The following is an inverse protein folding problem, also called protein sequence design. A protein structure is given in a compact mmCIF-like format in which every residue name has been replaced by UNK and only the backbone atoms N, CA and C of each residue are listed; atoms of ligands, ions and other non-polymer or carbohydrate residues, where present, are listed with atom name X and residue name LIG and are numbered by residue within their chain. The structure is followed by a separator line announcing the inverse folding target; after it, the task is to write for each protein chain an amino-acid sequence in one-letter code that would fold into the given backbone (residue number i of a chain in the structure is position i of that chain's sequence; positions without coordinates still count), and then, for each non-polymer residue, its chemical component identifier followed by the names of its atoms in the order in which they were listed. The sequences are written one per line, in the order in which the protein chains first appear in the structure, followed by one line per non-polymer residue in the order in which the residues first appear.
data_IF_439516936607
#
_entry.id   IF_439516936607
#
_cell.length_a   1.000
_cell.length_b   1.000
_cell.length_c   1.000
_cell.angle_alpha   90.00
_cell.angle_beta   90.00
_cell.angle_gamma   90.00
#
_symmetry.space_group_name_H-M   'P 1'
#
loop_
_entity.id
_entity.type
_entity.pdbx_description
1 polymer ?
#
# COMPACT_ATOMS: atom_id res chain seq x y z
N UNK A 1 6.33 -4.09 -25.00
CA UNK A 1 7.13 -3.50 -24.12
C UNK A 1 6.46 -3.07 -22.90
N UNK A 2 5.96 -3.52 -21.55
CA UNK A 2 5.04 -2.27 -21.19
C UNK A 2 6.12 -1.59 -20.33
N UNK A 3 6.05 -0.18 -20.64
CA UNK A 3 6.73 0.96 -19.85
C UNK A 3 5.94 0.53 -18.06
N UNK A 4 6.86 0.40 -17.25
CA UNK A 4 6.61 0.16 -15.96
C UNK A 4 6.51 1.65 -15.38
N UNK A 5 5.29 2.39 -15.85
CA UNK A 5 5.13 3.86 -15.18
C UNK A 5 4.94 3.34 -14.04
N UNK A 6 6.20 3.43 -13.34
CA UNK A 6 6.64 3.56 -11.75
C UNK A 6 5.45 5.32 -11.07
N UNK A 7 4.43 5.02 -10.63
CA UNK A 7 3.95 5.80 -10.08
C UNK A 7 4.45 6.08 -8.69
N UNK A 8 4.69 6.81 -8.55
CA UNK A 8 5.10 7.69 -6.93
C UNK A 8 4.05 8.36 -6.24
N UNK A 9 3.85 8.21 -5.26
CA UNK A 9 2.46 8.69 -4.82
C UNK A 9 3.14 8.88 -3.07
N UNK A 10 3.24 10.38 -2.95
CA UNK A 10 3.55 10.32 -1.24
C UNK A 10 2.09 10.83 -1.16
N UNK A 11 2.43 9.99 0.75
CA UNK A 11 1.00 10.14 1.47
C UNK A 11 2.00 11.12 2.84
N UNK A 12 0.87 11.40 3.56
CA UNK A 12 1.30 11.93 4.89
C UNK A 12 1.63 10.39 6.32
N UNK A 13 1.05 9.01 5.64
CA UNK A 13 1.03 8.66 6.77
C UNK A 13 1.61 7.01 5.99
N UNK A 14 1.92 6.48 6.34
CA UNK A 14 1.89 4.67 6.00
C UNK A 14 0.39 4.20 5.97
N UNK A 15 -0.21 4.56 6.57
CA UNK A 15 -1.65 3.88 7.01
C UNK A 15 -2.15 3.90 5.73
N UNK A 16 -2.24 5.58 4.76
CA UNK A 16 -2.92 6.02 3.72
C UNK A 16 -2.55 5.32 2.44
N UNK A 17 -1.09 5.37 2.35
CA UNK A 17 0.03 4.41 1.16
C UNK A 17 -0.51 3.25 1.23
N UNK A 18 -0.87 2.44 2.37
CA UNK A 18 -1.25 0.93 2.37
C UNK A 18 -2.71 0.78 1.92
N UNK A 19 -3.58 1.93 2.58
CA UNK A 19 -4.57 1.46 2.04
C UNK A 19 -4.94 2.21 0.19
N UNK A 20 -4.41 3.06 -0.04
CA UNK A 20 -4.05 3.58 -1.34
C UNK A 20 -3.89 2.17 -2.22
N UNK A 21 -3.10 1.31 -1.92
CA UNK A 21 -2.17 -0.13 -2.62
C UNK A 21 -3.39 -0.71 -1.93
N UNK A 22 -3.91 -0.88 -1.68
CA UNK A 22 -4.67 -2.27 -1.41
C UNK A 22 -6.11 -1.52 -2.49
N UNK A 23 -6.79 -0.44 -1.98
CA UNK A 23 -7.74 -0.02 -2.35
C UNK A 23 -7.57 0.61 -4.17
N UNK A 24 -7.06 1.06 -4.24
CA UNK A 24 -6.88 1.62 -5.46
C UNK A 24 -5.61 1.46 -6.74
N UNK A 25 -5.09 0.43 -5.97
CA UNK A 25 -3.69 -0.62 -6.85
C UNK A 25 -4.54 -1.48 -7.35
N UNK A 26 -3.92 -2.05 -8.80
CA UNK A 26 -4.65 -3.44 -8.91
C UNK A 26 -3.97 -4.61 -7.99
N UNK A 27 -4.34 -5.94 -7.43
CA UNK A 27 -3.54 -6.48 -6.40
C UNK A 27 -2.42 -7.64 -6.98
N UNK A 28 -2.41 -7.33 -8.77
CA UNK A 28 -1.02 -7.84 -9.69
C UNK A 28 0.06 -6.98 -9.37
N UNK A 29 -0.09 -5.72 -9.09
CA UNK A 29 0.97 -4.61 -8.93
C UNK A 29 1.54 -4.79 -7.55
N UNK A 30 0.68 -5.14 -6.51
CA UNK A 30 1.11 -5.35 -4.86
C UNK A 30 2.04 -5.64 -4.78
N UNK A 31 2.18 -6.77 -5.40
CA UNK A 31 2.89 -7.99 -5.04
C UNK A 31 4.54 -7.67 -5.24
N UNK A 32 5.02 -6.21 -6.44
CA UNK A 32 6.04 -5.67 -6.56
C UNK A 32 6.04 -4.32 -6.54
N UNK A 33 5.42 -4.02 -5.52
CA UNK A 33 4.97 -2.76 -4.61
C UNK A 33 5.94 -2.84 -3.19
N UNK A 34 6.50 -1.84 -3.03
CA UNK A 34 6.73 -1.02 -1.64
C UNK A 34 6.82 -0.16 -1.70
N UNK A 35 6.66 0.09 -0.26
CA UNK A 35 6.21 1.46 0.36
C UNK A 35 7.15 1.69 1.99
N UNK A 36 7.82 3.18 1.15
CA UNK A 36 8.58 3.33 2.03
C UNK A 36 8.18 4.94 3.37
N UNK A 37 7.91 4.75 4.65
CA UNK A 37 7.43 5.22 5.18
C UNK A 37 8.33 5.75 6.38
N UNK A 38 9.16 6.55 6.09
CA UNK A 38 11.04 7.38 7.17
C UNK A 38 11.26 5.71 6.94
N UNK A 39 12.19 5.27 8.09
CA UNK A 39 12.84 3.99 8.12
C UNK A 39 12.22 3.10 8.30
N UNK A 40 11.06 2.26 7.74
CA UNK A 40 10.05 1.54 7.69
C UNK A 40 9.83 1.44 6.06
N UNK A 41 9.89 0.09 5.76
CA UNK A 41 9.62 -0.24 4.31
C UNK A 41 9.00 -1.57 4.64
N UNK A 42 7.59 -1.83 3.87
CA UNK A 42 6.69 -2.47 3.87
C UNK A 42 6.54 -2.84 2.19
N UNK A 43 6.29 -4.13 1.83
CA UNK A 43 6.00 -5.12 0.77
C UNK A 43 5.14 -5.42 0.61
N UNK A 44 4.53 -5.84 -0.68
CA UNK A 44 2.98 -6.52 -0.65
C UNK A 44 2.49 -7.45 0.02
N UNK A 45 2.75 -8.13 0.74
CA UNK A 45 2.34 -8.91 1.74
C UNK A 45 2.02 -8.88 2.83
N UNK A 46 3.76 -7.75 3.17
CA UNK A 46 3.57 -7.15 4.47
C UNK A 46 2.27 -5.85 4.39
N UNK A 47 2.36 -4.85 3.34
CA UNK A 47 1.00 -4.49 3.14
C UNK A 47 -0.34 -4.81 3.13
N UNK A 48 -0.78 -6.01 2.54
CA UNK A 48 -2.00 -6.82 3.07
C UNK A 48 -2.23 -6.85 4.24
N UNK A 49 -0.62 -7.38 5.14
CA UNK A 49 -1.66 -7.99 6.76
C UNK A 49 -1.42 -6.80 7.17
N UNK A 50 -0.62 -5.69 7.04
CA UNK A 50 -0.99 -4.70 7.90
C UNK A 50 -2.57 -3.71 7.51
N UNK A 51 -3.01 -3.84 6.54
CA UNK A 51 -4.36 -3.42 5.97
C UNK A 51 -5.63 -4.30 6.35
N UNK A 52 -4.85 -5.98 6.88
CA UNK A 52 -5.67 -6.49 7.50
C UNK A 52 -5.88 -6.47 8.81
N UNK A 53 -4.77 -6.26 9.23
CA UNK A 53 -4.33 -6.01 10.86
C UNK A 53 -5.88 -5.30 11.73
N UNK A 54 -5.88 -5.62 12.99
CA UNK A 54 -7.43 -5.05 13.71
C UNK A 54 -6.47 -3.70 14.31
N UNK A 55 -4.90 -3.48 14.30
CA UNK A 55 -4.60 -2.28 14.98
C UNK A 55 -4.59 -0.93 13.88
N UNK A 56 -5.19 -1.27 12.92
CA UNK A 56 -5.25 -0.68 11.87
C UNK A 56 -6.04 0.95 12.26
N UNK A 57 -5.08 2.14 11.48
CA UNK A 57 -5.55 3.71 11.71
C UNK A 57 -6.75 4.00 11.54
N UNK A 58 -6.93 3.18 10.13
CA UNK A 58 -7.77 4.17 8.91
C UNK A 58 -8.92 3.30 8.90
N UNK A 59 -10.48 3.78 9.27
CA UNK A 59 -11.05 3.23 8.26
C UNK A 59 -10.95 2.78 6.69
N UNK A 60 -11.26 1.04 6.92
CA UNK A 60 -11.11 0.40 5.47
C UNK A 60 -12.42 0.75 5.03
N UNK A 61 -12.49 1.19 3.40
CA UNK A 61 -13.27 0.78 2.76
C UNK A 61 -14.36 -0.15 2.87
N UNK A 62 -15.51 -0.30 3.98
CA UNK A 62 -16.33 -1.57 3.93
C UNK A 62 -17.13 -0.96 2.46
N UNK A 63 -17.11 -2.07 1.64
CA UNK A 63 -18.31 -1.56 1.09
C UNK A 63 -19.85 -2.16 1.20
#
# INVERSE_FOLDING_TARGET
MKTRNERYFRFHSAAEAIRFAIEDMPGAALRGMAIECGDNRFEGDHIRALYDAQDYPLARKTR
#
